data_IF_014547735110
#
_entry.id   IF_014547735110
#
_cell.length_a   1.000
_cell.length_b   1.000
_cell.length_c   1.000
_cell.angle_alpha   90.00
_cell.angle_beta   90.00
_cell.angle_gamma   90.00
#
_symmetry.space_group_name_H-M   'P 1'
#
loop_
_entity.id
_entity.type
_entity.pdbx_description
1 polymer ?
#
# COMPACT_ATOMS: atom_id res chain seq x y z
N UNK A 1 -18.37 11.35 1.71
CA UNK A 1 -17.39 10.42 1.62
C UNK A 1 -17.38 9.36 0.95
N UNK A 2 -16.70 8.60 -0.17
CA UNK A 2 -17.07 7.50 -0.87
C UNK A 2 -16.35 6.44 -0.39
N UNK A 3 -17.14 5.55 -0.70
CA UNK A 3 -16.77 3.38 0.58
C UNK A 3 -15.67 3.52 -0.94
N UNK A 4 -14.61 2.65 -0.06
CA UNK A 4 -13.53 2.35 -0.75
C UNK A 4 -13.54 0.76 -0.66
N UNK A 5 -13.00 -0.04 -1.93
CA UNK A 5 -13.00 -1.62 -1.87
C UNK A 5 -11.55 -2.14 -2.64
N UNK A 6 -11.10 -2.91 -1.15
CA UNK A 6 -10.44 -3.44 -1.28
C UNK A 6 -10.61 -4.53 -3.02
N UNK A 7 -9.68 -4.95 -4.01
CA UNK A 7 -9.83 -5.73 -4.79
C UNK A 7 -9.29 -7.08 -4.20
N UNK A 8 -9.56 -8.31 -4.75
CA UNK A 8 -8.75 -9.20 -4.66
C UNK A 8 -7.44 -9.48 -5.19
N UNK A 9 -6.26 -9.87 -4.69
CA UNK A 9 -4.93 -10.04 -4.76
C UNK A 9 -4.50 -10.96 -5.79
N UNK A 10 -3.80 -10.65 -7.09
CA UNK A 10 -3.23 -11.26 -8.06
C UNK A 10 -2.32 -12.34 -7.22
N UNK A 11 -1.37 -11.95 -6.79
CA UNK A 11 -0.42 -12.91 -6.14
C UNK A 11 -0.02 -13.14 -3.98
N UNK A 12 0.01 -14.26 -3.77
CA UNK A 12 0.03 -14.08 -2.69
C UNK A 12 1.47 -13.53 -2.17
N UNK A 13 1.35 -13.33 -0.97
CA UNK A 13 2.71 -12.23 -0.69
C UNK A 13 2.71 -12.40 1.07
N UNK A 14 4.07 -11.56 1.73
CA UNK A 14 4.26 -11.53 2.99
C UNK A 14 4.60 -9.88 3.65
N UNK A 15 4.39 -9.34 2.61
CA UNK A 15 4.36 -7.69 2.49
C UNK A 15 3.03 -6.88 3.48
N UNK A 16 3.78 -5.90 4.41
CA UNK A 16 3.06 -5.83 5.53
C UNK A 16 2.50 -4.10 6.05
N UNK A 17 3.26 -3.52 4.49
CA UNK A 17 2.42 -1.73 4.89
C UNK A 17 3.02 -1.58 5.87
N UNK A 18 3.80 -1.59 6.49
CA UNK A 18 4.36 -1.17 7.42
C UNK A 18 5.49 0.09 7.58
N UNK A 19 6.19 0.09 6.80
CA UNK A 19 7.00 1.03 6.49
C UNK A 19 6.08 2.65 6.97
N UNK A 20 7.40 3.59 6.48
CA UNK A 20 6.84 4.99 6.29
C UNK A 20 5.38 4.95 4.96
N UNK A 21 4.28 5.55 5.35
CA UNK A 21 3.41 5.88 4.79
C UNK A 21 3.87 7.20 3.74
N UNK A 22 4.17 7.03 2.50
CA UNK A 22 3.89 8.28 1.97
C UNK A 22 3.21 8.27 0.39
N UNK A 23 2.73 9.62 -0.45
CA UNK A 23 1.85 9.49 -1.61
C UNK A 23 2.18 10.25 -2.26
N UNK A 24 1.87 9.88 -3.60
CA UNK A 24 1.65 10.77 -4.76
C UNK A 24 1.37 12.33 -4.70
N UNK A 25 1.80 13.66 -5.23
CA UNK A 25 1.00 14.31 -5.80
C UNK A 25 -0.38 14.24 -6.63
N UNK A 26 -0.54 13.15 -7.31
CA UNK A 26 -1.70 12.90 -8.17
C UNK A 26 -2.44 12.32 -7.00
N UNK A 27 -2.55 11.65 -6.06
CA UNK A 27 -3.26 11.35 -4.60
C UNK A 27 -3.70 12.44 -4.08
N UNK A 28 -2.66 13.51 -3.70
CA UNK A 28 -2.47 14.60 -2.71
C UNK A 28 -4.08 15.71 -3.30
N UNK A 29 -3.71 15.28 -4.47
CA UNK A 29 -4.76 16.71 -5.09
C UNK A 29 -6.21 16.20 -5.85
N UNK A 30 -6.23 15.08 -5.67
CA UNK A 30 -7.58 14.27 -6.13
C UNK A 30 -8.17 13.29 -5.04
N UNK A 31 -7.59 13.10 -4.16
CA UNK A 31 -8.67 12.06 -2.80
C UNK A 31 -8.59 13.48 -1.77
N UNK A 32 -9.46 13.30 -0.82
CA UNK A 32 -9.59 13.95 -0.04
C UNK A 32 -9.06 13.48 1.58
N UNK A 33 -8.19 13.97 2.41
CA UNK A 33 -7.69 13.29 3.16
C UNK A 33 -8.47 11.81 3.75
N UNK A 34 -9.84 11.91 4.15
CA UNK A 34 -10.70 11.13 4.85
C UNK A 34 -10.68 9.88 3.76
N UNK A 35 -10.68 10.25 2.34
CA UNK A 35 -10.20 8.96 1.17
C UNK A 35 -8.97 8.18 1.59
N UNK A 36 -8.09 9.14 1.81
CA UNK A 36 -6.70 8.56 2.01
C UNK A 36 -6.69 7.26 3.58
N UNK A 37 -7.17 7.80 4.12
CA UNK A 37 -7.54 7.44 5.88
C UNK A 37 -7.83 6.40 5.79
N UNK A 38 -8.93 6.37 4.66
CA UNK A 38 -10.07 5.24 4.62
C UNK A 38 -9.44 3.76 3.97
N UNK A 39 -8.87 4.25 3.23
CA UNK A 39 -7.75 3.00 2.33
C UNK A 39 -6.60 2.74 2.91
N UNK A 40 -6.04 3.78 3.90
CA UNK A 40 -4.93 3.05 4.72
C UNK A 40 -5.58 2.13 5.87
N UNK A 41 -6.07 2.23 6.53
CA UNK A 41 -7.30 1.74 7.22
C UNK A 41 -8.02 0.33 6.71
N UNK A 42 -8.05 0.21 6.18
CA UNK A 42 -8.73 -1.32 5.16
C UNK A 42 -7.07 -1.84 5.11
N UNK A 43 -6.03 -1.06 4.38
CA UNK A 43 -5.04 -1.74 4.22
C UNK A 43 -4.60 -2.33 5.36
N UNK A 44 -4.29 -2.18 6.70
CA UNK A 44 -3.49 -2.15 7.42
C UNK A 44 -5.05 -3.47 8.18
N UNK A 45 -5.77 -3.15 7.98
CA UNK A 45 -6.55 -4.20 8.55
C UNK A 45 -6.23 -5.68 7.67
N UNK A 46 -6.12 -5.51 6.19
CA UNK A 46 -5.88 -6.76 5.25
C UNK A 46 -4.78 -6.96 6.09
N UNK A 47 -3.59 -6.63 6.26
CA UNK A 47 -2.84 -7.02 6.66
C UNK A 47 -2.57 -7.66 7.68
N UNK A 48 -3.19 -7.45 8.90
CA UNK A 48 -3.80 -7.99 9.92
C UNK A 48 -4.70 -9.62 9.90
N UNK A 49 -5.05 -9.05 9.43
CA UNK A 49 -6.21 -10.72 9.01
C UNK A 49 -5.53 -11.87 8.18
N UNK A 50 -4.64 -11.15 6.81
CA UNK A 50 -3.88 -12.36 6.02
C UNK A 50 -2.68 -12.60 6.41
N UNK A 51 -2.02 -12.23 7.76
CA UNK A 51 -0.29 -12.22 8.27
C UNK A 51 0.35 -11.66 7.07
N UNK A 52 0.34 -10.92 5.89
CA UNK A 52 1.05 -10.54 4.90
C UNK A 52 -0.09 -10.01 3.57
N UNK A 53 0.31 -9.65 2.79
CA UNK A 53 -0.13 -9.40 1.66
C UNK A 53 0.51 -8.97 0.23
N UNK A 54 -0.06 -9.00 -0.80
CA UNK A 54 0.45 -8.81 -2.25
C UNK A 54 1.31 -7.58 -2.00
N UNK A 55 2.93 -7.44 -2.64
CA UNK A 55 3.22 -6.52 -2.73
C UNK A 55 2.24 -5.15 -3.57
N UNK A 56 1.46 -5.27 -4.22
CA UNK A 56 0.47 -3.87 -4.58
C UNK A 56 -1.27 -4.51 -4.21
N UNK A 57 -1.39 -3.70 -3.90
CA UNK A 57 -3.39 -3.46 -3.37
C UNK A 57 -4.15 -2.51 -3.86
N UNK A 58 -4.97 -2.57 -4.69
CA UNK A 58 -6.02 -2.16 -5.54
C UNK A 58 -6.97 -2.11 -4.39
N UNK A 59 -7.34 -0.52 -4.62
CA UNK A 59 -8.36 -0.46 -3.79
C UNK A 59 -9.07 0.46 -4.92
N UNK A 60 -10.36 0.43 -5.13
CA UNK A 60 -11.90 1.39 -5.82
C UNK A 60 -12.72 1.96 -4.66
N UNK A 61 -13.16 3.16 -5.15
CA UNK A 61 -14.61 3.89 -4.87
C UNK A 61 -15.05 3.30 -5.71
N UNK A 62 -16.52 3.41 -4.95
CA UNK A 62 -18.14 3.69 -5.09
C UNK A 62 -18.29 4.42 -6.66
N UNK A 63 -17.11 5.53 -6.61
CA UNK A 63 -17.35 7.23 -7.72
C UNK A 63 -16.03 6.38 -9.01
N UNK A 64 -15.73 5.34 -9.03
CA UNK A 64 -15.13 4.80 -10.01
C UNK A 64 -13.37 5.33 -10.05
N UNK A 65 -12.87 5.48 -8.92
CA UNK A 65 -11.40 6.31 -8.69
C UNK A 65 -11.01 4.92 -8.06
N UNK A 66 -9.57 4.97 -8.27
CA UNK A 66 -8.90 4.07 -8.53
C UNK A 66 -7.47 4.42 -7.69
N UNK A 67 -6.95 4.04 -6.63
CA UNK A 67 -5.77 3.66 -5.90
C UNK A 67 -5.43 2.55 -5.98
N UNK A 68 -3.78 2.71 -5.95
CA UNK A 68 -2.87 1.28 -5.85
C UNK A 68 -1.99 2.25 -4.54
N UNK A 69 -1.96 0.86 -3.57
CA UNK A 69 -0.76 0.58 -2.42
C UNK A 69 0.48 0.10 -2.76
N UNK A 70 1.73 0.46 -3.20
CA UNK A 70 2.08 -0.59 -2.95
C UNK A 70 3.64 -0.26 -1.90
N UNK A 71 4.11 -1.66 -1.37
CA UNK A 71 5.15 -1.92 -0.62
C UNK A 71 6.49 -2.25 -1.19
N UNK A 72 7.89 -1.56 -0.50
CA UNK A 72 8.96 -1.76 -1.14
C UNK A 72 9.95 -3.09 -0.62
N UNK A 73 9.39 -3.30 0.50
CA UNK A 73 9.98 -4.38 1.50
C UNK A 73 8.96 -5.60 1.90
N UNK A 74 9.03 -6.31 1.78
CA UNK A 74 8.36 -7.97 2.22
C UNK A 74 9.40 -8.26 3.50
N UNK A 75 8.12 -9.43 4.24
CA UNK A 75 9.21 -9.69 5.37
C UNK A 75 10.55 -10.49 5.24
N UNK A 76 9.74 -11.24 4.11
CA UNK A 76 10.95 -12.17 3.71
C UNK A 76 12.76 -11.44 3.37
N UNK A 77 12.13 -10.27 2.34
CA UNK A 77 13.27 -9.56 2.43
C UNK A 77 14.34 -8.80 3.27
N UNK A 78 13.09 -8.71 4.26
CA UNK A 78 14.27 -7.69 5.58
C UNK A 78 14.70 -9.21 5.95
N UNK A 79 14.53 -10.39 6.25
CA UNK A 79 15.32 -11.32 7.06
C UNK A 79 16.47 -11.79 6.08
N UNK A 80 15.82 -12.20 4.76
CA UNK A 80 16.99 -12.70 3.73
C UNK A 80 18.59 -12.51 3.86
N UNK A 81 18.47 -11.30 4.27
CA UNK A 81 20.43 -10.36 4.62
C UNK A 81 21.28 -10.15 2.74
N UNK A 82 19.72 -9.92 2.13
CA UNK A 82 20.52 -9.68 0.72
C UNK A 82 20.62 -7.69 1.09
N UNK A 83 19.82 -7.13 2.25
CA UNK A 83 19.97 -5.78 2.21
C UNK A 83 20.80 -5.22 3.43
N UNK A 84 21.49 -4.49 2.91
CA UNK A 84 22.41 -3.71 4.15
C UNK A 84 21.48 -2.83 5.28
N UNK A 85 21.50 -2.72 6.66
CA UNK A 85 20.29 -1.73 7.21
C UNK A 85 20.33 -0.90 7.12
N UNK A 86 21.21 0.04 5.96
CA UNK A 86 21.03 1.39 5.17
C UNK A 86 20.10 1.19 4.52
N UNK A 87 19.95 0.25 3.57
CA UNK A 87 18.94 0.30 2.19
C UNK A 87 17.61 -0.69 2.88
N UNK A 88 17.57 -1.32 4.15
CA UNK A 88 16.62 -1.60 4.88
C UNK A 88 15.76 -0.42 5.70
N UNK A 89 16.53 0.92 6.25
CA UNK A 89 15.95 1.83 6.22
C UNK A 89 15.28 2.90 5.10
N UNK A 90 15.92 2.93 4.11
CA UNK A 90 15.80 3.69 2.88
C UNK A 90 14.98 3.08 2.19
N UNK A 91 14.31 1.96 2.01
CA UNK A 91 13.06 1.39 1.58
C UNK A 91 12.33 0.81 2.20
N UNK A 92 12.23 1.31 3.71
CA UNK A 92 11.19 1.00 4.65
C UNK A 92 9.80 1.93 4.58
N UNK A 93 9.32 2.12 3.35
CA UNK A 93 8.01 2.95 3.11
C UNK A 93 7.31 1.98 1.98
N UNK A 94 6.18 2.62 1.82
CA UNK A 94 5.15 1.95 0.98
C UNK A 94 4.06 3.22 0.31
N UNK A 95 3.97 3.34 -1.06
CA UNK A 95 3.36 4.35 -1.66
C UNK A 95 1.61 4.45 -2.06
N UNK A 96 1.04 4.79 -1.74
CA UNK A 96 0.16 5.50 -2.22
C UNK A 96 0.07 6.08 -3.54
N UNK A 97 -1.04 5.48 -4.78
CA UNK A 97 -0.70 6.27 -5.38
C UNK A 97 -1.58 6.35 -7.04
N UNK A 98 -1.99 6.83 -7.71
CA UNK A 98 -2.87 6.48 -8.96
C UNK A 98 -2.50 5.35 -10.11
N UNK A 99 -3.30 4.63 -10.84
CA UNK A 99 -2.69 3.69 -11.82
C UNK A 99 -2.30 4.68 -12.77
N UNK A 100 -2.24 5.86 -13.20
CA UNK A 100 -1.48 6.66 -14.13
C UNK A 100 -0.16 7.11 -13.80
N UNK A 101 -0.23 6.92 -12.33
CA UNK A 101 1.67 7.47 -12.21
C UNK A 101 2.25 6.22 -12.20
N UNK A 102 2.25 5.16 -12.18
CA UNK A 102 3.06 3.85 -12.55
C UNK A 102 3.79 3.51 -13.75
#
# INVERSE_FOLDING_TARGET
MSNWTRKPEEHPGDYTFSGRSVMTAGVAHQLEMTDVLQVSSALRRAVRENAGLDYLQVFESDDGRVVWAIDQLSQSMREGGDYTPEQLEEYDYWTMLLPEEY
#
